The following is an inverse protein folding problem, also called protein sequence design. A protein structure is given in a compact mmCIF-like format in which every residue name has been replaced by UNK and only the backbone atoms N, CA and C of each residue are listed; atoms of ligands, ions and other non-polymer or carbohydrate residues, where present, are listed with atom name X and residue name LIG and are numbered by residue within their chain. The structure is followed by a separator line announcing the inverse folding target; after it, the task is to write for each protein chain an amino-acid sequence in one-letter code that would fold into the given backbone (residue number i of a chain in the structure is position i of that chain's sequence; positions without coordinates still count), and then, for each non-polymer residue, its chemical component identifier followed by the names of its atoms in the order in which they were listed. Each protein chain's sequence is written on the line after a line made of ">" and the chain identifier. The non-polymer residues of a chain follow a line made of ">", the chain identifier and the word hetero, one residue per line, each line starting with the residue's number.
data_IF_365468323555
#
_entry.id   IF_365468323555
#
_cell.length_a   1.000
_cell.length_b   1.000
_cell.length_c   1.000
_cell.angle_alpha   90.00
_cell.angle_beta   90.00
_cell.angle_gamma   90.00
#
_symmetry.space_group_name_H-M   'P 1'
#
loop_
_entity.id
_entity.type
_entity.pdbx_description
1 polymer ?
#
# COMPACT_ATOMS: atom_id res chain seq x y z
N UNK A 1 -14.33 -39.45 -18.00
CA UNK A 1 -13.20 -39.26 -17.13
C UNK A 1 -12.37 -38.44 -17.78
N UNK A 2 -12.36 -36.71 -18.18
CA UNK A 2 -11.75 -35.67 -17.85
C UNK A 2 -11.84 -34.66 -16.49
N UNK A 3 -11.08 -34.59 -15.97
CA UNK A 3 -11.00 -33.96 -14.67
C UNK A 3 -10.71 -32.40 -15.67
N UNK A 4 -11.30 -31.41 -15.27
CA UNK A 4 -10.90 -30.10 -15.54
C UNK A 4 -10.08 -29.20 -14.45
N UNK A 5 -9.05 -29.66 -15.15
CA UNK A 5 -7.77 -28.57 -14.23
C UNK A 5 -8.79 -26.96 -14.12
N UNK A 6 -8.73 -26.45 -12.85
CA UNK A 6 -9.86 -25.35 -12.22
C UNK A 6 -8.87 -24.58 -12.80
N UNK A 7 -9.08 -23.79 -13.72
CA UNK A 7 -8.99 -22.47 -13.91
C UNK A 7 -8.96 -21.78 -12.95
N UNK A 8 -7.85 -20.94 -12.65
CA UNK A 8 -7.97 -20.63 -11.34
C UNK A 8 -9.03 -19.09 -12.11
N UNK A 9 -9.51 -18.31 -11.15
CA UNK A 9 -9.97 -16.93 -11.75
C UNK A 9 -9.31 -16.10 -11.47
N UNK A 10 -9.69 -15.22 -13.19
CA UNK A 10 -8.51 -14.52 -13.30
C UNK A 10 -8.11 -13.14 -12.53
N UNK A 11 -9.36 -13.12 -11.67
CA UNK A 11 -9.61 -12.18 -10.73
C UNK A 11 -8.59 -12.31 -9.41
N UNK A 12 -8.54 -13.29 -8.95
CA UNK A 12 -7.31 -13.90 -8.06
C UNK A 12 -6.15 -14.37 -8.56
N UNK A 13 -5.85 -14.49 -9.87
CA UNK A 13 -4.80 -14.40 -10.34
C UNK A 13 -4.15 -12.84 -10.14
N UNK A 14 -4.65 -12.12 -10.47
CA UNK A 14 -4.88 -10.66 -10.90
C UNK A 14 -4.28 -9.58 -9.40
N UNK A 15 -4.81 -10.19 -8.04
CA UNK A 15 -4.86 -10.07 -6.61
C UNK A 15 -3.30 -10.47 -6.57
N UNK A 16 -2.56 -11.42 -6.50
CA UNK A 16 -1.70 -11.95 -6.72
C UNK A 16 -0.40 -11.68 -7.10
N UNK A 17 -0.64 -11.04 -8.51
CA UNK A 17 0.10 -10.36 -9.22
C UNK A 17 0.51 -9.25 -8.51
N UNK A 18 -0.24 -8.23 -7.95
CA UNK A 18 -0.57 -7.15 -7.44
C UNK A 18 0.02 -6.95 -5.81
N UNK A 19 -0.44 -8.15 -5.23
CA UNK A 19 0.33 -8.64 -4.16
C UNK A 19 2.04 -8.41 -4.22
N UNK A 20 2.26 -9.36 -4.80
CA UNK A 20 3.66 -9.63 -5.80
C UNK A 20 4.39 -8.66 -6.31
N UNK A 21 4.13 -7.37 -6.52
CA UNK A 21 4.26 -6.36 -7.17
C UNK A 21 4.52 -5.33 -5.90
N UNK A 22 3.66 -5.15 -5.03
CA UNK A 22 3.83 -4.75 -3.81
C UNK A 22 4.94 -5.51 -2.91
N UNK A 23 5.20 -6.17 -2.77
CA UNK A 23 5.96 -7.04 -2.30
C UNK A 23 7.84 -6.54 -2.76
N UNK A 24 7.91 -7.08 -4.33
CA UNK A 24 9.14 -6.18 -5.17
C UNK A 24 9.18 -5.37 -5.11
N UNK A 25 8.60 -3.75 -4.73
CA UNK A 25 8.66 -2.37 -5.23
C UNK A 25 9.37 -1.74 -3.63
N UNK A 26 8.60 -2.85 -2.44
CA UNK A 26 8.67 -2.51 -1.30
C UNK A 26 10.25 -3.60 -0.54
N UNK A 27 11.09 -4.49 -1.46
CA UNK A 27 11.87 -5.30 -0.85
C UNK A 27 11.27 -6.10 0.15
N UNK A 28 10.26 -6.41 0.28
CA UNK A 28 9.52 -7.42 1.08
C UNK A 28 9.90 -8.54 0.17
N UNK A 29 10.27 -9.98 1.78
CA UNK A 29 11.42 -11.39 1.13
C UNK A 29 10.31 -12.08 1.13
N UNK A 30 8.52 -11.77 0.64
CA UNK A 30 7.45 -12.97 0.50
C UNK A 30 7.38 -13.57 -0.64
N UNK A 31 7.26 -13.89 -1.16
CA UNK A 31 6.26 -14.37 -2.09
C UNK A 31 5.35 -15.42 -2.03
N UNK A 32 3.46 -14.20 -2.62
CA UNK A 32 2.37 -14.70 -2.16
C UNK A 32 2.08 -15.72 -3.88
N UNK A 33 1.77 -17.25 -3.15
CA UNK A 33 1.19 -18.47 -3.67
C UNK A 33 0.02 -18.58 -4.29
N UNK A 34 -0.78 -17.72 -3.41
CA UNK A 34 -2.52 -17.63 -3.26
C UNK A 34 -3.23 -16.27 -2.84
N UNK A 35 -4.34 -16.27 -3.74
CA UNK A 35 -5.06 -15.08 -3.46
C UNK A 35 -5.68 -14.95 -1.80
N UNK A 36 -5.38 -16.20 -1.44
CA UNK A 36 -5.68 -16.61 0.22
C UNK A 36 -4.72 -16.26 1.19
N UNK A 37 -3.60 -15.85 0.91
CA UNK A 37 -2.76 -15.11 2.11
C UNK A 37 -2.26 -13.78 1.54
N UNK A 38 -3.43 -13.21 0.68
CA UNK A 38 -3.61 -11.33 0.41
C UNK A 38 -5.35 -11.30 1.61
N UNK A 39 -4.55 -10.97 3.04
CA UNK A 39 -5.92 -10.49 3.89
C UNK A 39 -5.39 -9.37 4.58
N UNK A 40 -6.62 -9.00 5.26
CA UNK A 40 -6.09 -7.44 5.92
C UNK A 40 -4.64 -7.16 7.12
N UNK A 41 -4.38 -8.07 7.12
CA UNK A 41 -2.79 -8.49 7.64
C UNK A 41 -1.68 -7.99 6.71
N UNK A 42 -1.86 -8.70 5.56
CA UNK A 42 -0.96 -8.38 4.73
C UNK A 42 -1.19 -6.77 4.28
N UNK A 43 -2.43 -5.85 4.05
CA UNK A 43 -2.49 -4.78 3.78
C UNK A 43 -1.71 -4.26 4.90
N UNK A 44 -2.04 -4.26 6.05
CA UNK A 44 -1.34 -3.59 7.08
C UNK A 44 0.41 -3.55 6.94
N UNK A 45 0.58 -4.61 6.67
CA UNK A 45 2.08 -5.34 6.90
C UNK A 45 2.83 -4.29 5.41
N UNK A 46 1.92 -4.12 4.24
CA UNK A 46 2.49 -3.63 3.39
C UNK A 46 2.70 -1.96 3.30
N UNK A 47 1.26 -1.58 4.24
CA UNK A 47 1.34 -0.44 4.63
C UNK A 47 2.33 0.40 5.43
N UNK A 48 2.86 -0.50 6.45
CA UNK A 48 4.04 -0.27 7.20
C UNK A 48 5.62 0.05 6.44
N UNK A 49 5.39 -1.11 5.58
CA UNK A 49 6.55 -0.92 5.00
C UNK A 49 6.53 0.07 3.70
N UNK A 50 5.55 0.52 3.12
CA UNK A 50 5.55 1.82 2.21
C UNK A 50 6.37 2.98 3.06
N UNK A 51 5.76 3.25 3.99
CA UNK A 51 5.80 4.41 4.85
C UNK A 51 7.77 3.67 6.12
N UNK A 52 8.35 2.76 5.73
CA UNK A 52 9.58 2.79 6.26
C UNK A 52 9.52 2.71 8.04
N UNK A 53 8.29 2.12 8.54
CA UNK A 53 7.65 2.01 9.96
C UNK A 53 8.35 0.81 10.52
N UNK A 54 9.66 0.46 10.61
CA UNK A 54 10.60 0.00 11.13
C UNK A 54 10.61 0.07 12.95
N UNK A 55 10.10 1.09 13.18
CA UNK A 55 10.51 1.53 14.82
C UNK A 55 9.02 1.50 15.59
N UNK A 56 9.20 0.94 16.54
CA UNK A 56 7.29 0.48 17.31
C UNK A 56 7.35 2.29 17.97
N UNK A 57 8.13 2.42 18.05
CA UNK A 57 8.14 4.12 18.52
C UNK A 57 6.90 5.28 17.64
N UNK A 58 7.42 5.22 16.91
CA UNK A 58 6.42 5.57 15.51
C UNK A 58 5.76 4.81 14.82
N UNK A 59 5.08 3.83 15.31
CA UNK A 59 4.65 2.66 14.49
C UNK A 59 2.70 3.39 14.88
N UNK A 60 2.11 4.29 13.72
CA UNK A 60 0.15 4.32 14.52
C UNK A 60 -0.66 3.15 14.84
N UNK A 61 -0.12 2.09 14.64
CA UNK A 61 -1.30 0.54 15.18
C UNK A 61 -0.29 0.38 16.43
N UNK A 62 0.83 0.87 16.93
CA UNK A 62 0.94 0.47 18.69
C UNK A 62 0.18 0.50 19.80
N UNK A 63 -0.82 1.90 19.70
CA UNK A 63 -2.28 1.25 20.21
C UNK A 63 -3.65 1.14 19.90
N UNK A 64 -2.70 0.17 18.43
CA UNK A 64 -4.42 -0.25 18.25
C UNK A 64 -4.38 -1.83 18.01
N UNK A 65 -5.06 -2.44 18.94
CA UNK A 65 -5.12 -3.96 19.32
C UNK A 65 -5.66 -4.68 17.83
N UNK A 66 -6.95 -4.03 16.90
CA UNK A 66 -7.90 -4.31 16.67
C UNK A 66 -7.54 -4.37 15.19
N UNK A 67 -7.35 -5.68 14.34
CA UNK A 67 -7.01 -4.67 12.47
C UNK A 67 -8.43 -4.19 11.95
N UNK A 68 -9.39 -4.48 12.72
CA UNK A 68 -9.97 -3.48 11.96
C UNK A 68 -9.87 -1.64 12.14
N UNK A 69 -9.38 -1.77 13.35
CA UNK A 69 -8.77 -0.33 13.71
C UNK A 69 -7.45 -0.19 12.94
N UNK A 70 -6.75 -0.51 12.47
CA UNK A 70 -5.53 -0.56 11.57
C UNK A 70 -5.87 -0.31 10.22
N UNK A 71 -7.21 -1.11 9.99
CA UNK A 71 -7.56 -0.74 8.47
C UNK A 71 -8.31 0.36 8.51
N UNK A 72 -9.10 0.82 9.16
CA UNK A 72 -10.02 1.71 9.62
C UNK A 72 -8.96 3.42 9.63
N UNK A 73 -7.98 3.01 9.84
CA UNK A 73 -6.87 3.99 10.01
C UNK A 73 -6.24 4.06 8.69
N UNK A 74 -5.65 2.95 7.82
CA UNK A 74 -5.26 2.85 6.70
C UNK A 74 -5.73 3.44 5.26
N UNK A 75 -7.04 3.25 5.65
CA UNK A 75 -8.22 3.73 4.77
C UNK A 75 -8.80 5.26 4.63
N UNK A 76 -8.41 6.00 5.90
CA UNK A 76 -8.73 7.11 6.43
C UNK A 76 -7.64 8.03 5.78
N UNK A 77 -5.97 7.41 6.46
CA UNK A 77 -5.30 8.22 5.67
C UNK A 77 -5.17 8.45 4.38
N UNK A 78 -5.39 7.29 3.99
CA UNK A 78 -5.41 7.35 1.99
C UNK A 78 -6.48 7.99 1.88
N UNK A 79 -7.51 8.25 2.26
CA UNK A 79 -8.59 9.22 1.49
C UNK A 79 -8.18 10.56 2.11
N UNK A 80 -7.74 10.90 3.05
CA UNK A 80 -6.53 12.05 3.40
C UNK A 80 -5.68 12.43 2.38
N UNK A 81 -4.65 11.73 2.07
CA UNK A 81 -3.87 11.91 0.99
C UNK A 81 -4.41 11.95 -0.54
N UNK A 82 -5.68 11.27 -1.06
CA UNK A 82 -5.92 11.47 -2.19
C UNK A 82 -7.04 12.46 -2.46
N UNK A 83 -7.78 13.29 -1.30
CA UNK A 83 -8.44 13.71 -1.05
C UNK A 83 -9.91 13.39 -1.69
N UNK A 84 -9.97 12.45 -1.69
CA UNK A 84 -11.14 11.41 -1.94
C UNK A 84 -12.15 10.34 -1.18
N UNK A 85 -12.96 10.37 -1.10
CA UNK A 85 -13.74 9.15 -0.14
C UNK A 85 -13.98 8.07 -0.14
N UNK A 86 -13.26 7.09 0.46
CA UNK A 86 -13.26 5.87 0.19
C UNK A 86 -13.88 4.57 1.27
N UNK A 87 -15.39 5.11 1.42
CA UNK A 87 -16.18 4.84 2.39
C UNK A 87 -17.19 3.54 1.62
N UNK A 88 -16.45 3.31 0.24
CA UNK A 88 -17.24 1.99 -0.47
C UNK A 88 -16.55 1.38 -0.33
N UNK A 89 -15.33 0.97 0.24
CA UNK A 89 -14.35 -0.07 0.64
C UNK A 89 -14.57 -0.32 2.18
N UNK A 90 -15.48 -0.91 2.74
CA UNK A 90 -15.60 -0.98 3.87
C UNK A 90 -14.86 -1.84 4.69
N UNK A 91 -14.37 -1.66 5.96
CA UNK A 91 -13.53 -2.26 6.87
C UNK A 91 -13.69 -3.52 7.46
N UNK A 92 -15.28 -3.72 7.59
CA UNK A 92 -16.02 -5.15 7.76
C UNK A 92 -15.98 -6.01 6.54
N UNK A 93 -15.59 -5.78 5.34
CA UNK A 93 -15.41 -6.72 4.21
C UNK A 93 -14.09 -6.95 3.96
N UNK A 94 -13.18 -5.72 4.66
CA UNK A 94 -11.24 -6.15 4.67
C UNK A 94 -11.21 -7.42 5.57
N UNK A 95 -11.49 -7.24 6.77
CA UNK A 95 -11.46 -8.00 7.89
C UNK A 95 -12.17 -9.41 7.65
N UNK A 96 -13.19 -9.49 7.10
CA UNK A 96 -13.91 -10.61 6.23
C UNK A 96 -13.22 -11.74 5.34
N UNK A 97 -12.13 -11.21 5.06
CA UNK A 97 -11.50 -11.70 3.80
C UNK A 97 -12.14 -11.18 2.03
N UNK A 98 -13.22 -10.58 2.06
CA UNK A 98 -13.42 -10.00 0.86
C UNK A 98 -12.54 -9.82 -0.37
N UNK A 99 -12.06 -10.14 -1.33
CA UNK A 99 -11.08 -10.89 -2.01
C UNK A 99 -11.43 -9.07 -3.21
N UNK A 100 -12.85 -8.69 -2.90
CA UNK A 100 -12.97 -7.52 -4.01
C UNK A 100 -12.63 -6.28 -3.13
N UNK A 101 -12.66 -6.04 -2.09
CA UNK A 101 -12.50 -4.90 -0.79
C UNK A 101 -10.88 -5.02 -0.79
N UNK A 102 -10.21 -6.28 -0.73
CA UNK A 102 -8.96 -6.24 -0.51
C UNK A 102 -8.14 -5.78 -1.92
N UNK A 103 -8.68 -6.49 -3.06
CA UNK A 103 -8.07 -6.15 -4.18
C UNK A 103 -8.17 -4.17 -4.37
N UNK A 104 -9.71 -3.39 -3.91
CA UNK A 104 -9.56 -2.05 -4.04
C UNK A 104 -8.35 -1.37 -3.71
N UNK A 105 -8.68 -2.00 -2.22
CA UNK A 105 -7.57 -1.36 -1.24
C UNK A 105 -6.08 -1.37 -1.42
N UNK A 106 -5.53 -2.31 -2.04
CA UNK A 106 -4.69 -3.03 -2.22
C UNK A 106 -4.13 -1.94 -3.84
N UNK A 107 -5.10 -1.78 -4.93
CA UNK A 107 -5.18 -1.36 -5.76
C UNK A 107 -4.51 0.34 -5.72
N UNK A 108 -5.10 0.71 -4.93
CA UNK A 108 -4.95 2.12 -4.27
C UNK A 108 -3.24 2.46 -4.08
N UNK A 109 -2.92 1.50 -2.53
CA UNK A 109 -1.14 0.96 -2.17
C UNK A 109 -0.66 0.75 -3.47
N UNK A 110 -0.75 0.22 -4.11
CA UNK A 110 0.40 -0.19 -5.30
C UNK A 110 0.43 1.14 -6.24
N UNK A 111 -0.98 1.84 -6.37
CA UNK A 111 -0.58 2.96 -7.41
C UNK A 111 0.35 3.88 -6.16
N UNK A 112 -0.15 4.22 -5.10
CA UNK A 112 1.11 4.82 -4.36
C UNK A 112 2.47 4.41 -4.16
N UNK A 113 2.68 3.33 -4.76
CA UNK A 113 4.03 2.18 -4.29
C UNK A 113 4.31 2.96 -5.84
N UNK A 114 3.89 2.92 -6.66
CA UNK A 114 3.86 3.09 -7.96
C UNK A 114 5.04 4.47 -8.49
N UNK A 115 4.12 5.79 -8.09
CA UNK A 115 3.84 6.93 -7.87
C UNK A 115 5.54 7.60 -6.63
N UNK A 116 5.09 6.76 -5.66
CA UNK A 116 6.58 6.73 -5.22
C UNK A 116 7.95 6.23 -5.27
N UNK A 117 7.91 4.82 -6.14
CA UNK A 117 9.30 4.24 -6.43
C UNK A 117 9.64 4.96 -7.73
N UNK A 118 8.25 5.38 -8.51
CA UNK A 118 8.97 5.71 -9.65
C UNK A 118 9.47 7.18 -9.41
N UNK A 119 10.41 7.58 -9.49
CA UNK A 119 11.11 9.34 -9.50
C UNK A 119 10.53 9.60 -10.87
N UNK A 120 9.56 11.10 -11.21
CA UNK A 120 9.33 11.94 -12.05
C UNK A 120 10.19 11.71 -13.00
N UNK A 121 10.04 10.52 -13.88
CA UNK A 121 10.92 10.47 -15.18
C UNK A 121 11.52 12.08 -15.90
N UNK A 122 10.10 12.97 -15.45
CA UNK A 122 9.74 14.19 -16.92
C UNK A 122 10.11 15.22 -16.22
N UNK A 123 11.21 15.42 -15.05
CA UNK A 123 12.15 16.71 -14.74
C UNK A 123 13.27 16.54 -15.27
N UNK A 124 13.97 16.06 -16.45
CA UNK A 124 14.60 16.01 -17.05
C UNK A 124 14.54 17.47 -18.22
N UNK A 125 14.22 18.11 -17.84
CA UNK A 125 14.63 19.68 -18.26
C UNK A 125 15.17 20.79 -17.73
N UNK A 126 16.66 20.87 -17.63
CA UNK A 126 17.35 22.14 -17.48
C UNK A 126 17.26 22.40 -15.67
N UNK A 127 18.74 21.89 -15.15
CA UNK A 127 19.51 22.31 -14.00
C UNK A 127 19.31 21.71 -12.77
N UNK A 128 20.37 20.06 -12.84
CA UNK A 128 20.45 19.32 -12.06
C UNK A 128 21.71 19.14 -11.59
N UNK A 129 21.86 20.41 -10.83
CA UNK A 129 22.86 20.50 -9.70
C UNK A 129 22.80 19.96 -8.26
N UNK A 130 21.24 19.87 -8.38
CA UNK A 130 20.79 19.73 -6.70
C UNK A 130 20.16 18.40 -5.88
N UNK A 131 20.14 17.33 -7.04
CA UNK A 131 19.80 15.94 -6.92
C UNK A 131 20.55 15.14 -6.05
N UNK A 132 21.59 15.42 -5.40
CA UNK A 132 22.66 14.48 -4.77
C UNK A 132 22.08 13.61 -3.27
N UNK A 133 20.67 14.87 -2.64
CA UNK A 133 20.70 14.34 -1.27
C UNK A 133 19.42 14.33 -1.26
N UNK A 134 18.77 12.60 -2.16
CA UNK A 134 17.21 12.91 -1.66
C UNK A 134 17.20 12.45 -0.14
N UNK A 135 16.87 12.63 0.73
CA UNK A 135 16.57 11.78 2.03
C UNK A 135 15.94 10.59 2.53
N UNK A 136 16.19 9.81 3.40
CA UNK A 136 15.21 8.43 3.14
C UNK A 136 14.21 9.08 3.61
N UNK A 137 12.90 7.97 3.14
CA UNK A 137 11.25 8.34 2.46
C UNK A 137 10.66 8.79 4.22
N UNK A 138 11.22 8.79 5.51
CA UNK A 138 10.56 9.02 6.40
C UNK A 138 10.59 10.53 6.83
N UNK A 139 11.30 11.34 6.22
CA UNK A 139 11.35 12.91 6.41
C UNK A 139 10.51 13.49 5.32
N UNK A 140 9.94 12.63 4.15
CA UNK A 140 9.08 13.53 2.98
C UNK A 140 7.48 14.08 3.99
N UNK A 141 6.90 13.28 4.67
CA UNK A 141 6.27 13.18 5.36
C UNK A 141 5.99 14.76 6.32
N UNK A 142 6.87 14.89 7.10
CA UNK A 142 7.32 16.24 7.72
C UNK A 142 7.70 17.21 6.78
N UNK A 143 8.23 17.07 4.97
CA UNK A 143 8.51 18.34 3.94
C UNK A 143 6.94 18.64 3.90
N UNK A 144 6.11 18.13 3.60
CA UNK A 144 4.84 18.12 3.12
C UNK A 144 3.81 19.18 4.41
N UNK A 145 4.32 19.09 5.23
CA UNK A 145 3.72 19.40 6.52
C UNK A 145 4.15 20.91 6.82
N UNK A 146 5.12 21.29 5.90
CA UNK A 146 6.26 22.94 6.05
C UNK A 146 5.95 23.89 4.98
N UNK A 147 5.21 23.41 3.98
CA UNK A 147 4.51 24.32 3.03
C UNK A 147 3.58 24.59 2.84
N UNK A 148 2.38 24.55 3.55
CA UNK A 148 0.79 25.18 3.75
C UNK A 148 0.75 25.54 4.77
N UNK A 149 1.46 27.18 5.35
CA UNK A 149 1.14 28.00 6.24
C UNK A 149 2.09 29.32 5.63
N UNK A 150 2.03 29.85 4.60
CA UNK A 150 1.99 31.67 4.47
C UNK A 150 0.63 32.23 3.39
#
# INVERSE_FOLDING_TARGET
>A
MFSARGAADPSTESLVDLANFCCRCLNIPTIIKSAGEVDAMYIVMVYKHLYAIDDDSIDPFHSLDDVSDRIRYIRDELSLVLKEDLDHIKVHSLTQGDTTAIFYLLEIIAAMIALWVFPKHDLINENSELLSNSPPLGKLVHLLDVTVWK
#
